data_IF_850729297638
#
_entry.id   IF_850729297638
#
_cell.length_a   1.000
_cell.length_b   1.000
_cell.length_c   1.000
_cell.angle_alpha   90.00
_cell.angle_beta   90.00
_cell.angle_gamma   90.00
#
_symmetry.space_group_name_H-M   'P 1'
#
loop_
_entity.id
_entity.type
_entity.pdbx_description
1 polymer ?
#
# COMPACT_ATOMS: atom_id res chain seq x y z
N UNK A 1 -6.23 -6.39 24.61
CA UNK A 1 -6.99 -7.15 24.18
C UNK A 1 -5.88 -8.02 22.93
N UNK A 2 -6.13 -9.69 23.28
CA UNK A 2 -5.33 -10.02 22.93
C UNK A 2 -6.29 -10.82 21.51
N UNK A 3 -6.26 -10.52 20.21
CA UNK A 3 -6.48 -10.95 19.22
C UNK A 3 -6.30 -12.58 19.20
N UNK A 4 -7.79 -13.35 18.63
CA UNK A 4 -7.49 -14.82 19.15
C UNK A 4 -6.20 -15.18 17.72
N UNK A 5 -5.44 -15.95 17.61
CA UNK A 5 -4.33 -16.81 16.75
C UNK A 5 -5.46 -17.09 15.38
N UNK A 6 -4.95 -16.50 14.30
CA UNK A 6 -5.47 -16.74 13.17
C UNK A 6 -5.04 -17.98 12.84
N UNK A 7 -6.37 -18.61 12.50
CA UNK A 7 -6.37 -20.38 12.15
C UNK A 7 -5.98 -20.04 10.60
N UNK A 8 -5.26 -20.47 10.18
CA UNK A 8 -4.67 -20.66 8.65
C UNK A 8 -5.85 -21.15 7.59
N UNK A 9 -6.22 -20.67 6.56
CA UNK A 9 -7.64 -21.54 5.99
C UNK A 9 -7.08 -22.44 5.37
N UNK A 10 -7.45 -23.65 5.41
CA UNK A 10 -6.89 -25.37 5.17
C UNK A 10 -6.76 -24.82 3.78
N UNK A 11 -7.81 -24.15 3.00
CA UNK A 11 -8.33 -24.26 1.33
C UNK A 11 -7.38 -23.82 0.57
N UNK A 12 -6.70 -22.67 1.05
CA UNK A 12 -5.76 -21.31 0.92
C UNK A 12 -4.07 -22.19 1.52
N UNK A 13 -3.55 -22.31 -0.04
CA UNK A 13 -1.92 -22.99 0.70
C UNK A 13 -0.23 -22.17 -0.19
N UNK A 14 -0.52 -21.10 1.30
CA UNK A 14 0.42 -20.19 0.76
C UNK A 14 1.75 -20.43 1.79
N UNK A 15 2.15 -21.21 1.88
CA UNK A 15 3.60 -21.23 2.10
C UNK A 15 4.46 -20.13 2.70
N UNK A 16 4.88 -19.85 1.86
CA UNK A 16 5.70 -18.41 2.00
C UNK A 16 5.11 -17.23 2.30
N UNK A 17 3.31 -16.75 2.17
CA UNK A 17 2.97 -15.90 2.99
C UNK A 17 2.83 -16.02 4.36
N UNK A 18 2.91 -17.34 4.67
CA UNK A 18 2.40 -17.99 6.07
C UNK A 18 3.69 -17.64 6.98
N UNK A 19 5.10 -18.04 6.49
CA UNK A 19 6.29 -18.44 6.80
C UNK A 19 6.55 -16.73 7.04
N UNK A 20 6.25 -15.65 6.36
CA UNK A 20 6.23 -14.15 6.53
C UNK A 20 5.50 -13.29 7.75
N UNK A 21 4.58 -14.21 7.63
CA UNK A 21 3.26 -13.57 8.49
C UNK A 21 3.79 -14.28 9.98
N UNK A 22 4.56 -15.44 9.78
CA UNK A 22 4.74 -15.92 11.66
C UNK A 22 6.27 -15.42 11.69
N UNK A 23 7.26 -14.78 10.90
CA UNK A 23 8.30 -14.30 11.74
C UNK A 23 8.37 -12.51 11.55
N UNK A 24 7.05 -12.29 11.13
CA UNK A 24 6.61 -10.61 10.97
C UNK A 24 5.71 -10.39 12.21
N UNK A 25 5.00 -8.93 12.19
CA UNK A 25 3.85 -8.31 12.55
C UNK A 25 2.67 -8.38 11.72
N UNK A 26 1.73 -9.24 12.12
CA UNK A 26 0.60 -9.37 11.24
C UNK A 26 -0.70 -8.16 11.89
N UNK A 27 -1.05 -7.33 10.85
CA UNK A 27 -1.77 -6.35 11.28
C UNK A 27 -3.46 -6.77 10.63
N UNK A 28 -4.27 -7.02 11.30
CA UNK A 28 -5.43 -7.83 11.71
C UNK A 28 -6.31 -6.18 11.32
N UNK A 29 -6.47 -5.64 11.70
CA UNK A 29 -7.01 -4.23 11.59
C UNK A 29 -6.35 -3.20 10.82
N UNK A 30 -5.38 -3.69 9.63
CA UNK A 30 -5.07 -2.11 8.82
C UNK A 30 -6.47 -2.59 7.10
N UNK A 31 -6.75 -1.07 7.69
CA UNK A 31 -7.69 -0.76 6.45
C UNK A 31 -6.98 0.24 5.51
N UNK A 32 -7.14 -0.68 3.77
CA UNK A 32 -7.20 0.12 2.67
C UNK A 32 -8.28 0.73 2.38
N UNK A 33 -8.10 1.92 1.38
CA UNK A 33 -9.45 3.04 1.02
C UNK A 33 -10.20 1.66 -0.16
N UNK A 34 -11.35 2.08 -0.48
CA UNK A 34 -12.12 1.09 -1.27
C UNK A 34 -11.66 0.97 -2.67
N UNK A 35 -10.99 1.24 -2.98
CA UNK A 35 -10.29 0.85 -4.48
C UNK A 35 -9.15 1.29 -5.07
N UNK A 36 -8.42 0.97 -6.20
CA UNK A 36 -7.08 1.14 -6.75
C UNK A 36 -6.43 2.20 -6.31
N UNK A 37 -6.27 3.08 -7.01
CA UNK A 37 -5.51 4.69 -7.26
C UNK A 37 -5.50 5.09 -5.41
N UNK A 38 -6.72 5.35 -4.83
CA UNK A 38 -6.62 5.94 -3.83
C UNK A 38 -6.17 4.72 -2.81
N UNK A 39 -6.39 3.88 -2.74
CA UNK A 39 -5.37 2.71 -1.99
C UNK A 39 -4.46 2.63 -1.95
N UNK A 40 -3.05 2.78 -3.25
CA UNK A 40 -2.03 2.89 -3.90
C UNK A 40 -1.58 4.02 -3.26
N UNK A 41 -2.28 5.45 -3.82
CA UNK A 41 -1.91 6.28 -3.45
C UNK A 41 -1.63 6.75 -1.78
N UNK A 42 -2.54 6.18 -1.03
CA UNK A 42 -2.49 5.87 0.30
C UNK A 42 -1.13 5.02 1.16
N UNK A 43 -0.78 4.09 0.60
CA UNK A 43 0.18 2.95 0.46
C UNK A 43 1.21 3.63 0.41
N UNK A 44 1.62 4.11 -0.78
CA UNK A 44 3.07 4.70 -1.24
C UNK A 44 2.90 5.80 -0.66
N UNK A 45 2.51 7.02 -0.21
CA UNK A 45 2.64 8.24 0.64
C UNK A 45 1.91 8.49 1.90
N UNK A 46 1.96 7.31 2.27
CA UNK A 46 1.53 7.44 4.09
C UNK A 46 0.41 8.36 4.14
N UNK A 47 -0.45 8.94 3.18
CA UNK A 47 -1.36 9.84 3.65
C UNK A 47 -2.86 9.98 3.09
N UNK A 48 -3.99 10.10 3.65
CA UNK A 48 -5.21 9.56 2.92
C UNK A 48 -5.23 10.46 1.30
N UNK A 49 -6.51 9.74 0.69
CA UNK A 49 -6.40 10.39 -0.30
C UNK A 49 -6.15 11.87 -1.18
N UNK A 50 -7.81 12.00 -0.05
CA UNK A 50 -7.97 13.66 -0.12
C UNK A 50 -6.93 14.36 0.22
N UNK A 51 -5.33 13.73 0.32
CA UNK A 51 -4.54 14.65 0.86
C UNK A 51 -3.34 15.27 -0.33
N UNK A 52 -3.72 14.10 -0.94
CA UNK A 52 -2.71 13.72 -2.82
C UNK A 52 -3.92 13.93 -3.93
N UNK A 53 -4.93 14.43 -4.02
CA UNK A 53 -5.34 15.26 -5.12
C UNK A 53 -6.25 13.83 -5.63
N UNK A 54 -6.41 12.78 -4.94
CA UNK A 54 -7.28 11.45 -5.13
C UNK A 54 -8.81 11.65 -4.70
N UNK A 55 -10.12 11.98 -5.54
CA UNK A 55 -11.11 11.91 -5.12
C UNK A 55 -12.06 10.81 -5.70
N UNK A 56 -11.56 9.71 -5.75
CA UNK A 56 -12.08 8.85 -6.02
C UNK A 56 -12.59 8.36 -7.53
N UNK A 57 -11.68 9.58 -7.84
CA UNK A 57 -11.87 9.13 -9.78
C UNK A 57 -10.37 8.87 -10.18
N UNK A 58 -10.87 8.00 -11.52
CA UNK A 58 -9.37 7.09 -12.20
C UNK A 58 -9.07 8.56 -12.41
N UNK A 59 -7.66 8.21 -12.32
CA UNK A 59 -6.44 9.73 -12.32
C UNK A 59 -6.04 9.58 -13.90
N UNK A 60 -6.73 8.56 -14.05
CA UNK A 60 -6.10 8.09 -15.72
C UNK A 60 -7.03 9.46 -16.65
N UNK A 61 -7.79 9.24 -16.57
CA UNK A 61 -9.07 10.32 -16.65
C UNK A 61 -9.00 11.91 -16.46
N UNK A 62 -8.75 12.01 -15.54
CA UNK A 62 -8.23 13.21 -15.00
C UNK A 62 -7.20 13.82 -14.51
N UNK A 63 -6.72 14.34 -15.44
CA UNK A 63 -5.31 14.91 -15.81
C UNK A 63 -4.42 15.80 -14.54
N UNK A 64 -4.08 15.85 -13.70
CA UNK A 64 -3.01 16.18 -12.03
C UNK A 64 -3.69 15.66 -10.74
N UNK A 65 -4.33 14.86 -11.47
CA UNK A 65 -4.58 13.44 -10.10
C UNK A 65 -3.36 12.88 -9.65
N UNK A 66 -3.29 12.93 -8.62
CA UNK A 66 -2.09 11.71 -8.83
C UNK A 66 -1.44 12.03 -6.99
N UNK A 67 -0.11 11.89 -6.83
CA UNK A 67 0.74 11.78 -5.69
C UNK A 67 1.54 12.70 -6.14
N UNK A 68 1.56 14.25 -5.64
CA UNK A 68 2.21 14.87 -6.43
C UNK A 68 3.75 14.92 -6.10
N UNK A 69 4.27 14.84 -6.75
CA UNK A 69 5.80 14.66 -6.68
C UNK A 69 7.01 14.97 -6.22
N UNK A 70 6.52 16.22 -5.44
CA UNK A 70 6.96 16.73 -4.53
C UNK A 70 7.02 16.31 -3.11
N UNK A 71 6.01 15.40 -2.89
CA UNK A 71 6.01 14.91 -1.84
C UNK A 71 5.99 13.60 -1.87
N UNK A 72 7.07 13.23 -0.33
CA UNK A 72 7.86 12.15 0.04
C UNK A 72 6.90 10.71 -0.03
N UNK A 73 7.11 9.78 -0.95
CA UNK A 73 6.97 8.33 -0.72
C UNK A 73 7.59 7.58 0.13
N UNK A 74 6.67 6.33 0.02
CA UNK A 74 7.78 5.21 1.06
C UNK A 74 9.25 4.21 0.71
N UNK A 75 9.65 4.28 -1.18
CA UNK A 75 10.69 4.69 -1.65
C UNK A 75 11.63 5.56 -1.53
N UNK A 76 11.17 6.78 -0.92
CA UNK A 76 12.10 8.01 -1.09
C UNK A 76 12.25 7.89 0.19
N UNK A 77 11.73 7.46 1.75
CA UNK A 77 12.25 7.22 3.18
C UNK A 77 12.92 5.64 2.50
N UNK A 78 12.60 4.77 2.59
CA UNK A 78 13.50 3.67 2.54
C UNK A 78 15.10 3.97 2.15
N UNK A 79 14.85 4.94 0.91
CA UNK A 79 16.37 4.90 0.21
C UNK A 79 17.33 6.15 1.39
N UNK A 80 17.06 6.94 2.40
CA UNK A 80 17.29 7.64 2.94
C UNK A 80 18.00 6.55 4.12
N UNK A 81 16.99 4.61 4.25
CA UNK A 81 18.08 3.96 5.13
C UNK A 81 18.80 3.14 4.22
N UNK A 82 19.38 3.08 2.89
CA UNK A 82 19.66 2.77 2.52
C UNK A 82 19.29 1.73 1.47
N UNK A 83 18.01 1.69 1.01
CA UNK A 83 17.53 0.65 0.50
C UNK A 83 17.17 1.30 -0.86
N UNK A 84 17.72 -0.18 -1.82
CA UNK A 84 17.18 0.24 -3.59
C UNK A 84 15.71 -0.24 -3.37
N UNK A 85 15.01 0.53 -4.23
CA UNK A 85 13.67 0.74 -4.45
C UNK A 85 13.62 -0.05 -5.70
N UNK A 86 12.88 -1.06 -6.58
CA UNK A 86 11.80 -1.90 -7.15
C UNK A 86 10.77 -1.89 -7.74
N UNK A 87 9.90 -1.59 -8.28
CA UNK A 87 8.78 -1.16 -8.74
C UNK A 87 8.40 -2.80 -10.19
N UNK A 88 7.51 -3.52 -9.86
CA UNK A 88 6.71 -3.99 -10.35
C UNK A 88 5.62 -4.55 -10.11
N UNK A 89 5.04 -4.41 -11.38
CA UNK A 89 2.79 -4.02 -11.53
C UNK A 89 2.95 -3.28 -11.68
N UNK A 90 1.36 -2.63 -11.58
CA UNK A 90 0.36 -1.76 -11.00
C UNK A 90 0.41 -0.41 -10.55
N UNK A 91 0.86 0.61 -11.27
CA UNK A 91 1.65 1.74 -10.62
C UNK A 91 0.45 2.59 -10.44
N UNK A 92 -0.77 3.03 -10.82
CA UNK A 92 -1.76 3.57 -10.71
C UNK A 92 -1.74 4.78 -9.50
N UNK A 93 -0.58 5.51 -8.69
CA UNK A 93 -0.63 6.07 -8.24
C UNK A 93 -0.42 7.38 -7.98
N UNK A 94 0.27 7.70 -9.40
CA UNK A 94 0.74 9.45 -9.63
C UNK A 94 0.31 9.33 -11.31
N UNK A 95 0.60 10.43 -11.92
CA UNK A 95 0.73 10.66 -13.07
C UNK A 95 2.21 9.85 -13.63
#
# INVERSE_FOLDING_TARGET
MHSPPQVPAREIHTPNVDSLAESGLILDRHYTYKFCSPSRSSLLSGRLPFHVNIYNDDPTLTPGQGVPVNMTMISSKLKTAGYVSHFIGKWHGTE
#
